data_IF_997558420055
#
_entry.id   IF_997558420055
#
_cell.length_a   1.000
_cell.length_b   1.000
_cell.length_c   1.000
_cell.angle_alpha   90.00
_cell.angle_beta   90.00
_cell.angle_gamma   90.00
#
_symmetry.space_group_name_H-M   'P 1'
#
loop_
_entity.id
_entity.type
_entity.pdbx_description
1 polymer ?
#
# COMPACT_ATOMS: atom_id res chain seq x y z
N UNK A 1 2.29 -15.58 8.24
CA UNK A 1 1.89 -14.57 7.18
C UNK A 1 3.48 -14.12 7.09
N UNK A 2 4.19 -14.69 5.92
CA UNK A 2 5.67 -14.26 5.61
C UNK A 2 5.50 -13.19 5.35
N UNK A 3 5.80 -12.11 5.63
CA UNK A 3 6.34 -10.71 5.15
C UNK A 3 7.75 -10.73 4.58
N UNK A 4 8.31 -11.89 4.07
CA UNK A 4 9.67 -11.79 3.57
C UNK A 4 9.44 -11.74 2.23
N UNK A 5 10.30 -11.17 1.62
CA UNK A 5 10.56 -10.61 -0.09
C UNK A 5 10.93 -12.43 -0.73
N UNK A 6 10.14 -13.12 -1.38
CA UNK A 6 10.61 -14.10 -1.87
C UNK A 6 11.78 -13.99 -3.18
N UNK A 7 12.84 -14.97 -2.79
CA UNK A 7 14.41 -14.84 -3.68
C UNK A 7 14.23 -14.68 -4.87
N UNK A 8 14.43 -13.61 -5.70
CA UNK A 8 14.47 -13.42 -7.32
C UNK A 8 15.51 -14.25 -8.06
N UNK A 9 15.65 -14.66 -8.80
CA UNK A 9 16.79 -15.88 -9.97
C UNK A 9 17.89 -14.79 -10.20
N UNK A 10 18.63 -15.53 -10.40
CA UNK A 10 19.68 -14.60 -10.45
C UNK A 10 19.83 -13.69 -11.94
N UNK A 11 19.14 -14.27 -12.96
CA UNK A 11 18.89 -13.83 -14.16
C UNK A 11 17.70 -13.76 -14.19
N UNK A 12 16.49 -12.50 -13.97
CA UNK A 12 15.03 -12.56 -14.21
C UNK A 12 14.64 -12.36 -15.52
N UNK A 13 13.87 -13.35 -16.04
CA UNK A 13 13.81 -13.64 -17.44
C UNK A 13 12.26 -13.08 -17.45
N UNK A 14 11.20 -13.55 -16.89
CA UNK A 14 10.16 -13.18 -16.37
C UNK A 14 9.83 -11.72 -16.58
N UNK A 15 9.12 -10.90 -17.12
CA UNK A 15 8.91 -9.45 -17.29
C UNK A 15 8.33 -9.27 -15.66
N UNK A 16 7.28 -9.84 -14.55
CA UNK A 16 7.34 -9.56 -13.04
C UNK A 16 8.50 -10.15 -12.34
N UNK A 17 9.12 -10.40 -13.03
CA UNK A 17 9.92 -10.72 -11.87
C UNK A 17 11.47 -10.17 -12.43
N UNK A 18 12.11 -9.21 -13.40
CA UNK A 18 12.59 -7.96 -13.92
C UNK A 18 11.96 -6.77 -12.94
N UNK A 19 10.69 -6.52 -12.68
CA UNK A 19 9.54 -5.30 -12.31
C UNK A 19 9.86 -5.34 -10.73
N UNK A 20 9.83 -6.98 -10.06
CA UNK A 20 10.43 -6.95 -8.51
C UNK A 20 11.85 -6.38 -8.82
N UNK A 21 12.86 -6.66 -9.68
CA UNK A 21 14.25 -6.58 -9.28
C UNK A 21 14.40 -5.07 -9.61
N UNK A 22 13.32 -4.57 -10.37
CA UNK A 22 14.02 -2.84 -10.52
C UNK A 22 12.83 -2.63 -9.21
N UNK A 23 11.63 -3.11 -8.31
CA UNK A 23 11.48 -2.17 -7.37
C UNK A 23 12.43 -2.27 -5.82
N UNK A 24 12.90 -3.87 -5.86
CA UNK A 24 13.85 -3.56 -5.23
C UNK A 24 15.05 -2.92 -5.61
N UNK A 25 15.96 -2.93 -6.25
CA UNK A 25 17.22 -1.83 -6.28
C UNK A 25 16.90 -0.58 -6.24
N UNK A 26 15.54 -0.35 -6.00
CA UNK A 26 15.35 1.41 -5.78
C UNK A 26 14.82 1.15 -4.19
N UNK A 27 15.39 0.18 -3.00
CA UNK A 27 14.99 0.44 -1.57
C UNK A 27 13.49 0.16 -1.22
N UNK A 28 12.35 -0.02 -2.03
CA UNK A 28 10.89 0.08 -1.81
C UNK A 28 10.36 -1.11 -0.71
N UNK A 29 10.18 -0.42 -0.10
CA UNK A 29 9.28 -1.52 0.90
C UNK A 29 8.35 -2.63 0.29
N UNK A 30 8.44 -4.01 0.99
CA UNK A 30 8.17 -5.37 0.21
C UNK A 30 6.47 -4.94 0.17
N UNK A 31 5.89 -4.09 0.91
CA UNK A 31 4.25 -4.23 0.63
C UNK A 31 4.49 -3.47 -0.49
N UNK A 32 5.24 -2.56 -0.93
CA UNK A 32 4.95 -1.47 -2.24
C UNK A 32 5.31 -2.66 -3.48
N UNK A 33 6.07 -3.30 -2.84
CA UNK A 33 6.59 -4.63 -4.18
C UNK A 33 4.78 -5.22 -4.68
N UNK A 34 4.44 -5.75 -3.49
CA UNK A 34 3.32 -6.51 -3.52
C UNK A 34 1.82 -6.33 -4.03
N UNK A 35 1.59 -4.54 -3.47
CA UNK A 35 0.92 -3.40 -4.02
C UNK A 35 0.77 -3.01 -5.61
N UNK A 36 2.55 -2.98 -5.98
CA UNK A 36 2.60 -2.35 -7.07
C UNK A 36 2.64 -3.49 -8.44
N UNK A 37 3.10 -4.76 -7.93
CA UNK A 37 2.97 -6.00 -8.55
C UNK A 37 1.65 -6.27 -8.40
N UNK A 38 0.59 -5.97 -7.94
CA UNK A 38 -1.04 -6.38 -8.12
C UNK A 38 -1.60 -5.60 -8.83
N UNK A 39 -1.19 -4.33 -9.07
CA UNK A 39 -1.68 -3.16 -10.17
C UNK A 39 -1.28 -3.43 -11.41
N UNK A 40 -0.16 -3.79 -11.44
CA UNK A 40 0.42 -4.29 -12.93
C UNK A 40 -0.01 -5.18 -13.51
N UNK A 41 -0.21 -6.34 -12.64
CA UNK A 41 -1.33 -7.63 -13.21
C UNK A 41 -2.33 -6.68 -13.65
N UNK A 42 -3.46 -6.28 -12.44
CA UNK A 42 -4.41 -5.76 -12.95
C UNK A 42 -4.68 -5.19 -14.00
N UNK A 43 -3.86 -3.98 -14.84
CA UNK A 43 -3.49 -3.22 -15.72
C UNK A 43 -3.51 -4.57 -17.06
N UNK A 44 -2.39 -5.30 -16.99
CA UNK A 44 -2.21 -6.18 -18.16
C UNK A 44 -3.76 -6.95 -18.31
N UNK A 45 -4.07 -7.61 -17.50
CA UNK A 45 -5.76 -8.31 -17.54
C UNK A 45 -6.74 -7.59 -18.04
N UNK A 46 -6.78 -6.62 -17.93
CA UNK A 46 -7.42 -5.56 -18.31
C UNK A 46 -7.34 -5.40 -19.88
N UNK A 47 -6.18 -5.03 -20.22
CA UNK A 47 -5.60 -5.20 -21.70
C UNK A 47 -5.48 -6.13 -22.38
N UNK A 48 -6.15 -7.46 -21.99
CA UNK A 48 -6.01 -8.57 -22.66
C UNK A 48 -5.11 -9.83 -22.58
N UNK A 49 -3.35 -9.04 -21.28
CA UNK A 49 -2.22 -10.18 -21.38
C UNK A 49 -1.33 -8.83 -22.79
N UNK A 50 -1.75 -7.99 -23.01
CA UNK A 50 -1.11 -7.40 -24.36
C UNK A 50 0.47 -6.56 -23.57
N UNK A 51 1.30 -6.35 -24.11
CA UNK A 51 2.28 -6.12 -23.19
C UNK A 51 2.75 -4.64 -23.24
N UNK A 52 3.28 -4.36 -21.93
CA UNK A 52 2.80 -2.62 -21.20
C UNK A 52 3.77 -2.23 -22.35
N UNK A 53 4.77 -2.46 -22.66
CA UNK A 53 5.89 -1.74 -23.45
C UNK A 53 5.27 -1.45 -25.42
N UNK A 54 3.97 -1.87 -25.36
CA UNK A 54 3.57 -1.58 -26.97
C UNK A 54 1.96 -0.74 -26.53
N UNK A 55 1.80 0.05 -24.75
CA UNK A 55 0.73 0.28 -24.87
C UNK A 55 1.36 1.86 -24.50
N UNK A 56 0.39 2.73 -24.18
CA UNK A 56 0.70 4.15 -23.60
C UNK A 56 -0.05 4.55 -22.43
N UNK A 57 -0.45 6.36 -23.13
CA UNK A 57 -0.71 7.16 -21.72
C UNK A 57 -2.34 6.67 -22.48
N UNK A 58 -3.16 6.32 -23.66
CA UNK A 58 -4.60 5.95 -23.73
C UNK A 58 -4.64 4.58 -22.99
N UNK A 59 -4.19 3.77 -23.14
CA UNK A 59 -4.71 2.52 -22.78
C UNK A 59 -4.31 2.71 -20.82
N UNK A 60 -3.73 3.57 -20.25
CA UNK A 60 -3.62 3.92 -18.94
C UNK A 60 -4.89 4.90 -18.15
N UNK A 61 -5.16 6.04 -19.60
CA UNK A 61 -6.11 6.59 -19.23
C UNK A 61 -7.33 5.30 -19.17
N UNK A 62 -7.50 4.67 -19.93
CA UNK A 62 -8.78 3.82 -20.37
C UNK A 62 -8.95 2.92 -18.76
N UNK A 63 -7.77 2.23 -18.45
CA UNK A 63 -7.89 1.54 -17.24
C UNK A 63 -7.94 2.48 -15.92
N UNK A 64 -7.01 3.36 -15.64
CA UNK A 64 -8.10 4.48 -14.77
C UNK A 64 -9.35 4.79 -14.13
N UNK A 65 -9.83 5.30 -16.00
CA UNK A 65 -11.06 5.48 -15.65
C UNK A 65 -11.97 4.08 -15.90
N UNK A 66 -11.49 3.17 -15.90
CA UNK A 66 -12.30 2.12 -15.99
C UNK A 66 -12.47 1.63 -14.13
N UNK A 67 -11.05 2.07 -13.25
CA UNK A 67 -11.43 2.02 -11.93
C UNK A 67 -12.11 2.87 -11.21
N UNK A 68 -12.41 3.96 -11.36
CA UNK A 68 -13.23 4.95 -11.24
C UNK A 68 -14.39 4.76 -11.56
N UNK A 69 -14.93 4.50 -13.01
CA UNK A 69 -16.59 4.52 -13.31
C UNK A 69 -16.73 2.96 -13.28
N UNK A 70 -16.02 2.08 -13.32
CA UNK A 70 -16.96 0.78 -13.40
C UNK A 70 -16.83 -0.12 -12.19
N UNK A 71 -15.25 0.19 -11.48
CA UNK A 71 -15.24 -0.41 -10.21
C UNK A 71 -15.66 0.31 -8.93
N UNK A 72 -15.63 1.67 -9.19
CA UNK A 72 -16.27 2.14 -8.42
C UNK A 72 -14.79 2.59 -6.78
N UNK A 73 -13.62 2.54 -7.69
CA UNK A 73 -12.89 2.13 -6.67
C UNK A 73 -12.76 3.82 -5.37
N UNK A 74 -11.98 3.28 -4.03
CA UNK A 74 -12.08 4.86 -3.69
C UNK A 74 -11.02 5.49 -4.01
N UNK A 75 -10.71 6.82 -3.76
CA UNK A 75 -9.87 7.58 -4.57
C UNK A 75 -8.36 7.14 -4.10
N UNK A 76 -7.88 6.97 -2.91
CA UNK A 76 -6.79 6.33 -2.23
C UNK A 76 -6.61 5.05 -3.57
N UNK A 77 -7.26 4.38 -3.82
CA UNK A 77 -7.05 2.96 -4.29
C UNK A 77 -6.43 3.30 -5.88
N UNK A 78 -7.14 4.62 -6.21
CA UNK A 78 -7.20 4.81 -7.85
C UNK A 78 -5.89 5.57 -7.96
N UNK A 79 -5.21 6.09 -7.02
CA UNK A 79 -3.88 6.80 -6.15
C UNK A 79 -2.78 5.74 -6.44
N UNK A 80 -2.90 5.14 -5.57
CA UNK A 80 -2.04 4.15 -5.47
C UNK A 80 -1.99 3.16 -6.86
N UNK A 81 -3.31 2.64 -7.45
CA UNK A 81 -3.00 2.48 -8.78
C UNK A 81 -2.18 2.70 -10.00
N UNK A 82 -2.27 4.43 -10.45
CA UNK A 82 -2.24 5.36 -10.55
C UNK A 82 -0.11 5.31 -10.29
N UNK A 83 -0.15 5.28 -9.34
CA UNK A 83 1.30 5.60 -9.10
C UNK A 83 2.18 4.15 -9.44
N UNK A 84 2.04 3.20 -9.08
CA UNK A 84 2.21 1.76 -9.90
C UNK A 84 2.36 1.98 -11.03
N UNK A 85 2.07 2.17 -11.74
CA UNK A 85 1.97 2.28 -13.32
C UNK A 85 2.54 3.23 -13.81
N UNK A 86 2.36 4.32 -12.97
CA UNK A 86 3.67 5.60 -13.63
C UNK A 86 4.82 5.08 -12.64
N UNK A 87 5.37 4.65 -12.10
CA UNK A 87 6.22 3.48 -11.86
C UNK A 87 6.43 2.99 -13.03
N UNK A 88 6.08 1.85 -13.17
CA UNK A 88 6.15 0.73 -14.29
C UNK A 88 6.32 1.52 -15.88
N UNK A 89 5.57 2.50 -15.94
CA UNK A 89 6.23 3.15 -17.30
C UNK A 89 8.12 4.22 -17.18
N UNK A 90 7.71 5.11 -15.86
CA UNK A 90 8.54 5.72 -15.93
C UNK A 90 10.39 5.02 -15.44
N UNK A 91 10.35 4.25 -14.57
CA UNK A 91 11.08 3.56 -13.90
C UNK A 91 11.75 2.11 -15.04
N UNK A 92 10.93 1.44 -14.83
CA UNK A 92 10.75 0.74 -15.44
C UNK A 92 11.14 0.34 -16.97
N UNK A 93 10.17 1.00 -17.52
CA UNK A 93 10.00 0.73 -18.94
C UNK A 93 10.74 1.77 -19.57
N UNK A 94 11.44 2.67 -18.99
CA UNK A 94 11.90 4.47 -19.14
C UNK A 94 10.85 5.15 -20.23
N UNK A 95 9.64 5.04 -20.54
CA UNK A 95 9.18 5.56 -21.51
C UNK A 95 8.03 6.97 -20.78
N UNK A 96 7.89 8.12 -21.08
CA UNK A 96 7.21 8.89 -21.02
C UNK A 96 5.60 8.93 -21.34
N UNK A 97 4.86 8.82 -20.28
CA UNK A 97 2.92 9.30 -20.19
C UNK A 97 2.81 10.08 -20.80
N UNK A 98 3.67 11.59 -20.81
CA UNK A 98 2.93 12.98 -20.58
C UNK A 98 1.80 13.22 -19.55
N UNK A 99 0.91 13.61 -20.74
CA UNK A 99 -0.15 14.43 -19.40
C UNK A 99 -1.37 13.16 -19.53
N UNK A 100 -1.85 12.97 -18.46
CA UNK A 100 -2.44 11.36 -18.54
C UNK A 100 -3.97 12.09 -18.34
N UNK A 101 -5.21 12.05 -18.77
CA UNK A 101 -6.44 12.85 -19.27
C UNK A 101 -7.59 11.39 -18.73
N UNK A 102 -7.51 10.67 -17.14
CA UNK A 102 -8.35 9.69 -16.93
C UNK A 102 -9.45 10.58 -15.75
N UNK A 103 -10.91 9.80 -16.00
CA UNK A 103 -11.46 10.10 -14.82
C UNK A 103 -10.86 9.89 -13.53
N UNK A 104 -10.89 10.93 -12.66
CA UNK A 104 -11.21 10.94 -11.23
C UNK A 104 -11.95 9.99 -10.37
N UNK A 105 -11.61 9.36 -9.66
CA UNK A 105 -12.64 9.10 -8.64
C UNK A 105 -13.27 10.10 -7.56
N UNK A 106 -14.72 10.53 -7.54
CA UNK A 106 -14.74 11.35 -7.13
C UNK A 106 -16.11 10.95 -5.81
N UNK A 107 -15.18 10.56 -4.68
CA UNK A 107 -16.06 10.34 -3.44
C UNK A 107 -15.65 10.81 -2.17
N UNK A 108 -16.77 11.47 -1.88
CA UNK A 108 -16.64 12.79 -0.80
C UNK A 108 -15.84 12.17 0.83
N UNK A 109 -15.11 12.74 1.12
CA UNK A 109 -14.00 12.35 2.19
C UNK A 109 -15.61 11.92 3.53
N UNK A 110 -15.55 11.01 4.00
CA UNK A 110 -16.00 10.46 5.06
C UNK A 110 -15.27 11.11 6.40
N UNK A 111 -15.98 11.77 7.37
CA UNK A 111 -15.85 12.27 8.29
C UNK A 111 -15.01 11.00 9.35
N UNK A 112 -14.45 10.58 9.60
CA UNK A 112 -13.90 9.52 10.38
C UNK A 112 -15.07 9.33 11.45
N UNK A 113 -15.67 8.00 12.10
CA UNK A 113 -16.48 7.71 12.92
C UNK A 113 -15.47 7.04 14.14
N UNK A 114 -15.37 7.94 15.31
CA UNK A 114 -14.89 7.26 16.24
C UNK A 114 -15.18 6.76 17.46
N UNK A 115 -14.97 5.99 18.52
CA UNK A 115 -15.39 5.17 19.23
C UNK A 115 -15.41 6.55 20.34
N UNK A 116 -16.72 6.80 21.27
CA UNK A 116 -16.39 7.53 22.63
C UNK A 116 -15.65 6.30 23.59
N UNK A 117 -15.23 6.57 24.63
CA UNK A 117 -14.55 6.41 25.58
C UNK A 117 -14.94 5.19 26.19
N UNK A 118 -16.23 5.22 26.51
CA UNK A 118 -16.86 3.59 27.31
C UNK A 118 -17.09 2.40 25.60
N UNK A 119 -17.10 3.36 24.86
CA UNK A 119 -17.27 2.03 23.65
C UNK A 119 -15.65 1.44 23.45
N UNK A 120 -14.72 2.58 23.73
CA UNK A 120 -13.44 1.80 23.45
C UNK A 120 -12.76 1.11 24.26
N UNK A 121 -13.40 1.19 25.83
CA UNK A 121 -12.85 0.48 26.88
C UNK A 121 -14.18 -0.86 26.75
N UNK A 122 -15.02 -0.81 26.69
CA UNK A 122 -15.94 -1.95 26.37
C UNK A 122 -15.00 -2.69 25.47
N UNK A 123 -14.60 -2.72 24.05
CA UNK A 123 -13.56 -3.19 23.00
C UNK A 123 -13.01 -3.85 23.65
N UNK A 124 -11.95 -3.10 24.78
CA UNK A 124 -10.64 -3.70 25.35
C UNK A 124 -10.96 -4.60 26.63
N UNK A 125 -11.87 -4.73 26.71
CA UNK A 125 -12.48 -5.56 27.75
C UNK A 125 -12.91 -6.97 27.14
N UNK A 126 -13.35 -6.83 26.22
CA UNK A 126 -13.57 -7.89 25.50
C UNK A 126 -12.26 -8.71 24.37
N UNK A 127 -11.12 -7.80 24.51
CA UNK A 127 -9.42 -8.39 24.23
C UNK A 127 -8.96 -9.30 25.40
N UNK A 128 -8.41 -10.04 24.72
CA UNK A 128 -7.28 -10.94 26.13
C UNK A 128 -5.47 -11.20 25.03
N UNK A 129 -4.69 -11.21 26.05
CA UNK A 129 -2.89 -11.74 26.02
C UNK A 129 -2.51 -10.17 25.12
N UNK A 130 -1.89 -10.54 24.15
CA UNK A 130 -1.29 -9.65 23.64
C UNK A 130 -1.72 -8.44 22.72
N UNK A 131 -3.15 -9.06 21.96
CA UNK A 131 -3.81 -8.07 21.51
C UNK A 131 -4.74 -6.84 22.14
N UNK A 132 -4.85 -7.27 23.70
CA UNK A 132 -5.37 -6.41 24.52
C UNK A 132 -3.95 -5.75 25.14
N UNK A 133 -3.14 -5.98 24.81
CA UNK A 133 -1.62 -5.07 25.30
C UNK A 133 -1.80 -4.04 24.31
N UNK A 134 -1.50 -4.72 23.33
CA UNK A 134 -0.91 -3.78 21.83
C UNK A 134 -2.43 -2.94 21.70
N UNK A 135 -3.63 -3.25 22.05
CA UNK A 135 -4.89 -2.31 21.62
C UNK A 135 -5.00 -0.82 22.61
N UNK A 136 -4.07 -1.43 23.58
CA UNK A 136 -4.63 -0.58 24.95
C UNK A 136 -3.41 0.12 24.77
N UNK A 137 -2.51 -0.36 24.63
CA UNK A 137 -1.10 0.75 23.85
C UNK A 137 -1.42 2.03 22.97
N UNK A 138 -2.19 1.36 21.77
CA UNK A 138 -2.50 2.43 20.75
C UNK A 138 -3.77 3.47 21.22
N UNK A 139 -4.67 2.97 22.49
CA UNK A 139 -5.52 3.80 22.38
C UNK A 139 -5.04 5.08 23.51
N UNK A 140 -4.28 4.27 24.58
CA UNK A 140 -4.03 5.05 25.55
C UNK A 140 -2.52 6.09 25.20
N UNK A 141 -2.41 6.08 24.05
CA UNK A 141 -0.62 6.70 23.20
C UNK A 141 -0.62 7.30 22.06
N UNK A 142 -1.95 6.71 21.56
CA UNK A 142 -2.44 7.21 19.68
C UNK A 142 -1.15 6.28 18.85
N UNK A 143 -0.57 5.51 19.18
CA UNK A 143 0.28 4.53 17.91
C UNK A 143 -1.03 4.08 17.42
N UNK A 144 0.18 3.94 15.68
CA UNK A 144 -0.03 3.08 14.61
C UNK A 144 0.13 1.62 14.88
N UNK A 145 -0.90 1.14 14.18
CA UNK A 145 -0.51 -0.41 14.31
C UNK A 145 0.91 -0.77 14.13
N UNK A 146 1.17 -0.34 13.03
CA UNK A 146 3.14 -0.59 12.89
C UNK A 146 3.83 -0.16 13.97
N UNK A 147 3.84 1.30 14.46
CA UNK A 147 4.48 1.44 15.73
C UNK A 147 4.46 0.44 16.89
N UNK A 148 3.15 0.30 17.42
CA UNK A 148 3.09 -0.67 18.31
C UNK A 148 3.65 -1.56 18.64
N UNK A 149 3.21 -2.74 16.95
CA UNK A 149 3.90 -4.01 17.04
C UNK A 149 5.60 -4.02 16.80
N UNK A 150 5.90 -3.13 16.53
CA UNK A 150 7.93 -2.68 16.24
C UNK A 150 8.31 -1.93 17.34
N UNK A 151 7.28 -1.67 18.53
CA UNK A 151 8.80 -1.54 19.74
C UNK A 151 9.15 -1.96 20.16
N UNK A 152 10.35 -1.60 20.98
CA UNK A 152 11.48 -2.87 21.51
C UNK A 152 11.49 -2.29 22.59
N UNK A 153 11.79 -2.83 23.65
CA UNK A 153 12.42 -3.14 25.34
C UNK A 153 12.73 -1.93 25.51
N UNK A 154 13.63 -1.18 24.85
CA UNK A 154 14.37 -0.53 25.16
C UNK A 154 13.67 1.08 24.97
N UNK A 155 12.64 0.64 24.24
CA UNK A 155 11.32 2.27 23.60
C UNK A 155 10.17 2.20 24.81
N UNK A 156 10.71 1.69 25.70
CA UNK A 156 9.91 2.08 26.86
C UNK A 156 10.71 2.79 28.02
N UNK A 157 10.02 4.04 28.46
CA UNK A 157 10.71 4.26 29.96
C UNK A 157 9.80 4.41 30.83
N UNK A 158 9.58 3.59 31.91
CA UNK A 158 8.82 3.54 32.71
C UNK A 158 9.14 4.64 33.93
N UNK A 159 9.88 5.48 33.97
CA UNK A 159 10.09 6.32 34.60
C UNK A 159 9.91 7.38 34.54
N UNK A 160 10.04 7.96 32.88
CA UNK A 160 9.59 8.96 32.29
C UNK A 160 7.97 8.88 31.62
N UNK A 161 7.73 7.22 32.25
CA UNK A 161 5.74 6.85 31.62
C UNK A 161 5.73 7.34 30.05
N UNK A 162 6.80 7.30 29.30
CA UNK A 162 7.29 7.65 27.84
C UNK A 162 7.10 6.09 26.68
N UNK A 163 6.86 6.08 25.59
CA UNK A 163 7.30 5.45 24.91
C UNK A 163 8.47 6.41 23.64
N UNK A 164 9.67 5.58 22.67
CA UNK A 164 10.20 6.53 22.13
C UNK A 164 9.69 5.88 20.85
N UNK A 165 8.87 6.57 20.05
CA UNK A 165 9.20 5.45 18.27
C UNK A 165 10.27 6.15 17.76
N UNK A 166 10.85 5.18 16.75
CA UNK A 166 11.42 5.09 15.71
C UNK A 166 11.29 4.56 14.52
N UNK A 167 11.33 5.65 13.47
CA UNK A 167 10.86 5.08 12.31
C UNK A 167 11.74 4.32 11.13
#
# INVERSE_FOLDING_TARGET
MDDIPPPLPANPVRFMDQFRACVRTRHLAYRTEKTYCGWVKDFIYFHQKRHPQEMGAIEVDAWLSYLANQRNVAINTQKTALNAIVFLYKHFLHKDLGQLAFTRTNKGRRLPTVFSHDEAMRVLGFMEGDHKLVASLMYGSGLRVMESVRLRVQDVDFSQQCLIIRD
#
